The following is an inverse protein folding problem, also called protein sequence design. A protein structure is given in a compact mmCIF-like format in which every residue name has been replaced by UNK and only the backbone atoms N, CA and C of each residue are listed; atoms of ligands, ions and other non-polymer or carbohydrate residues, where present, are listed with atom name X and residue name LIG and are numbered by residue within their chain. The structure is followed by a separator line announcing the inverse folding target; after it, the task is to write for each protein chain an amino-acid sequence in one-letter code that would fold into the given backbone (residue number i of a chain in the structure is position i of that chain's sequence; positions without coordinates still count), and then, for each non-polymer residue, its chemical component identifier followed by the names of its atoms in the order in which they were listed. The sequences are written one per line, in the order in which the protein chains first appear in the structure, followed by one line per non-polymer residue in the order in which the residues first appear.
data_IF_293008141023
#
_entry.id   IF_293008141023
#
_cell.length_a   1.000
_cell.length_b   1.000
_cell.length_c   1.000
_cell.angle_alpha   90.00
_cell.angle_beta   90.00
_cell.angle_gamma   90.00
#
_symmetry.space_group_name_H-M   'P 1'
#
loop_
_entity.id
_entity.type
_entity.pdbx_description
1 polymer ?
#
# COMPACT_ATOMS: atom_id res chain seq x y z
N UNK A 1 11.36 -13.21 12.86
CA UNK A 1 10.65 -11.57 13.12
C UNK A 1 12.01 -11.36 13.75
N UNK A 2 12.13 -9.91 13.46
CA UNK A 2 12.63 -9.00 13.99
C UNK A 2 11.87 -7.88 15.03
N UNK A 3 12.72 -7.08 16.29
CA UNK A 3 12.20 -6.62 17.00
C UNK A 3 11.17 -5.15 16.63
N UNK A 4 10.66 -4.96 16.51
CA UNK A 4 9.40 -3.63 16.23
C UNK A 4 9.32 -2.91 17.36
N UNK A 5 9.96 -1.76 17.61
CA UNK A 5 9.40 -0.93 19.27
C UNK A 5 7.75 -0.61 18.79
N UNK A 6 7.50 -0.39 17.84
CA UNK A 6 5.71 0.19 17.58
C UNK A 6 4.63 -1.05 17.52
N UNK A 7 5.31 -2.73 16.94
CA UNK A 7 4.55 -3.43 16.63
C UNK A 7 4.55 -4.15 18.01
N UNK A 8 5.76 -4.23 18.70
CA UNK A 8 5.59 -5.06 19.97
C UNK A 8 4.73 -4.35 21.26
N UNK A 9 4.62 -2.93 20.73
CA UNK A 9 3.68 -2.12 21.79
C UNK A 9 2.42 -1.62 21.46
N UNK A 10 1.91 -2.70 20.07
CA UNK A 10 -0.04 -2.45 20.26
C UNK A 10 -0.57 -3.25 20.27
N UNK A 11 -1.75 -3.46 20.47
CA UNK A 11 -2.54 -4.96 20.53
C UNK A 11 -2.79 -5.23 19.18
N UNK A 12 -2.86 -6.75 19.11
CA UNK A 12 -3.25 -7.11 17.98
C UNK A 12 -4.87 -7.44 17.73
N UNK A 13 -5.56 -7.07 16.58
CA UNK A 13 -6.76 -6.92 16.00
C UNK A 13 -6.59 -7.89 14.49
N UNK A 14 -7.80 -8.36 14.60
CA UNK A 14 -8.40 -9.17 13.98
C UNK A 14 -8.63 -8.51 12.67
N UNK A 15 -8.39 -7.55 11.73
CA UNK A 15 -8.09 -7.22 11.12
C UNK A 15 -8.63 -7.58 9.43
N UNK A 16 -8.88 -8.92 9.70
CA UNK A 16 -9.14 -10.00 7.68
C UNK A 16 -10.14 -9.61 7.49
N UNK A 17 -10.96 -9.65 7.72
CA UNK A 17 -12.44 -8.66 7.63
C UNK A 17 -12.42 -7.92 6.89
N UNK A 18 -11.78 -6.67 7.24
CA UNK A 18 -11.52 -4.81 6.65
C UNK A 18 -10.94 -5.30 5.81
N UNK A 19 -9.64 -5.86 5.98
CA UNK A 19 -8.72 -6.06 4.83
C UNK A 19 -9.18 -6.63 3.24
N UNK A 20 -9.95 -8.02 3.58
CA UNK A 20 -10.60 -8.72 2.32
C UNK A 20 -11.60 -7.57 1.46
N UNK A 21 -12.65 -7.19 2.46
CA UNK A 21 -14.11 -6.60 1.74
C UNK A 21 -13.43 -4.96 1.33
N UNK A 22 -13.01 -4.47 2.23
CA UNK A 22 -12.46 -2.93 1.91
C UNK A 22 -11.06 -2.51 0.47
N UNK A 23 -10.31 -3.29 1.05
CA UNK A 23 -9.18 -3.46 -0.34
C UNK A 23 -9.61 -3.86 -1.40
N UNK A 24 -11.15 -5.09 -1.83
CA UNK A 24 -11.97 -5.14 -3.11
C UNK A 24 -12.53 -3.89 -3.17
N UNK A 25 -13.10 -3.23 -2.40
CA UNK A 25 -14.49 -1.95 -2.98
C UNK A 25 -13.07 -0.88 -3.44
N UNK A 26 -11.95 -0.98 -2.73
CA UNK A 26 -11.20 0.40 -2.84
C UNK A 26 -10.75 -0.03 -4.20
N UNK A 27 -10.12 -1.25 -4.63
CA UNK A 27 -9.63 -1.81 -5.90
C UNK A 27 -10.77 -1.42 -7.05
N UNK A 28 -12.01 -1.77 -6.74
CA UNK A 28 -13.00 -1.91 -7.88
C UNK A 28 -13.44 -0.03 -7.49
N UNK A 29 -13.70 0.61 -6.79
CA UNK A 29 -13.84 2.00 -7.03
C UNK A 29 -12.66 2.76 -7.59
N UNK A 30 -11.52 2.50 -7.37
CA UNK A 30 -10.22 3.13 -7.94
C UNK A 30 -10.10 2.54 -9.62
N UNK A 31 -10.56 1.34 -10.11
CA UNK A 31 -10.53 0.73 -11.36
C UNK A 31 -11.99 2.15 -12.02
N UNK A 32 -13.48 1.63 -11.41
CA UNK A 32 -14.15 2.46 -11.90
C UNK A 32 -14.38 3.84 -11.95
N UNK A 33 -13.47 5.02 -11.17
CA UNK A 33 -13.11 6.60 -11.42
C UNK A 33 -11.74 6.36 -12.75
N UNK A 34 -11.07 5.29 -12.67
CA UNK A 34 -9.44 5.30 -13.37
C UNK A 34 -10.36 5.72 -15.13
N UNK A 35 -11.84 4.94 -14.90
CA UNK A 35 -12.38 4.54 -16.42
C UNK A 35 -12.98 5.76 -16.82
N UNK A 36 -13.32 7.13 -15.71
CA UNK A 36 -13.58 8.09 -16.22
C UNK A 36 -12.72 8.89 -16.69
N UNK A 37 -11.50 8.89 -16.47
CA UNK A 37 -9.91 9.64 -16.08
C UNK A 37 -9.20 8.91 -16.72
N UNK A 38 -9.46 8.90 -18.46
CA UNK A 38 -8.42 7.96 -18.97
C UNK A 38 -6.88 8.40 -19.15
N UNK A 39 -6.24 9.34 -19.10
CA UNK A 39 -5.10 10.27 -19.00
C UNK A 39 -4.52 9.69 -17.86
N UNK A 40 -5.32 10.06 -16.51
CA UNK A 40 -5.04 9.90 -15.00
C UNK A 40 -4.98 8.00 -15.19
N UNK A 41 -5.63 7.54 -15.90
CA UNK A 41 -5.42 5.92 -15.42
C UNK A 41 -4.50 5.20 -16.41
N UNK A 42 -4.14 5.50 -17.37
CA UNK A 42 -3.04 5.51 -18.32
C UNK A 42 -1.63 5.51 -17.44
N UNK A 43 -1.67 6.37 -16.60
CA UNK A 43 -0.91 7.33 -15.94
C UNK A 43 -0.05 6.83 -14.11
N UNK A 44 -1.84 6.15 -13.92
CA UNK A 44 -1.75 5.16 -12.93
C UNK A 44 -1.43 3.76 -13.22
N UNK A 45 -1.53 3.10 -14.35
CA UNK A 45 -1.04 1.58 -14.39
C UNK A 45 0.16 1.93 -14.71
N UNK A 46 0.59 2.61 -15.31
CA UNK A 46 2.36 2.56 -15.56
C UNK A 46 2.97 2.45 -14.30
N UNK A 47 2.48 3.62 -13.38
CA UNK A 47 2.71 3.63 -12.16
C UNK A 47 2.76 2.77 -11.12
N UNK A 48 1.67 1.90 -11.27
CA UNK A 48 1.49 0.61 -10.40
C UNK A 48 2.73 -0.50 -10.70
N UNK A 49 2.78 -0.32 -12.21
CA UNK A 49 3.93 -1.32 -12.22
C UNK A 49 5.01 -1.24 -12.44
N UNK A 50 5.28 -0.05 -12.02
CA UNK A 50 6.84 0.10 -11.55
C UNK A 50 6.84 0.52 -10.38
N UNK A 51 5.78 0.49 -9.80
CA UNK A 51 5.82 0.26 -8.11
C UNK A 51 5.87 -1.24 -7.57
N UNK A 52 5.18 -2.49 -8.41
CA UNK A 52 5.15 -3.62 -8.46
C UNK A 52 6.89 -4.24 -8.89
N UNK A 53 7.95 -3.56 -9.95
CA UNK A 53 8.83 -4.07 -10.31
C UNK A 53 9.65 -3.62 -8.47
N UNK A 54 9.78 -2.40 -8.18
CA UNK A 54 10.51 -1.70 -7.22
C UNK A 54 10.34 -2.30 -5.85
N UNK A 55 8.79 -2.87 -5.60
CA UNK A 55 8.79 -3.56 -4.43
C UNK A 55 9.38 -4.66 -4.86
N UNK A 56 9.31 -5.66 -5.56
CA UNK A 56 9.72 -6.81 -6.31
C UNK A 56 11.19 -6.92 -5.99
N UNK A 57 11.76 -5.83 -6.57
CA UNK A 57 13.72 -5.86 -5.89
C UNK A 57 13.74 -5.56 -4.57
N UNK A 58 13.02 -4.76 -3.63
CA UNK A 58 13.05 -4.70 -2.46
C UNK A 58 12.80 -5.74 -1.14
N UNK A 59 12.52 -6.72 -2.05
CA UNK A 59 11.61 -8.14 -1.11
C UNK A 59 12.38 -8.78 -1.34
N UNK A 60 13.25 -8.83 -2.45
CA UNK A 60 14.65 -10.22 -2.83
C UNK A 60 15.58 -9.25 -1.93
N UNK A 61 15.74 -8.13 -1.73
CA UNK A 61 16.73 -8.36 -1.05
C UNK A 61 16.86 -8.09 0.67
N UNK A 62 15.45 -7.85 1.40
CA UNK A 62 15.25 -7.35 2.92
C UNK A 62 14.77 -8.84 3.47
N UNK A 63 14.16 -9.64 2.66
CA UNK A 63 13.40 -11.07 3.17
C UNK A 63 13.00 -11.34 4.18
N UNK A 64 11.82 -10.26 4.96
CA UNK A 64 11.88 -9.98 6.02
C UNK A 64 10.80 -11.07 6.86
N UNK A 65 10.87 -11.76 7.61
CA UNK A 65 9.91 -12.92 8.10
C UNK A 65 8.87 -12.30 8.49
N UNK A 66 7.50 -12.91 8.35
CA UNK A 66 6.07 -12.82 8.98
C UNK A 66 6.29 -12.20 10.42
N UNK A 67 5.62 -11.16 11.27
CA UNK A 67 5.70 -10.68 12.57
C UNK A 67 4.83 -11.79 13.17
N UNK A 68 5.24 -12.02 14.70
CA UNK A 68 4.35 -12.99 15.48
C UNK A 68 3.05 -12.76 15.56
N UNK A 69 2.24 -13.61 15.46
CA UNK A 69 0.61 -13.35 15.60
C UNK A 69 -0.06 -12.88 14.06
N UNK A 70 0.86 -12.35 13.25
CA UNK A 70 0.30 -11.94 12.16
C UNK A 70 -0.86 -12.78 11.84
N UNK A 71 -2.44 -11.72 11.46
CA UNK A 71 -3.26 -11.98 11.04
C UNK A 71 -3.46 -12.57 9.74
N UNK A 72 -3.47 -13.74 8.96
CA UNK A 72 -3.32 -14.29 7.95
C UNK A 72 -4.14 -13.17 6.92
N UNK A 73 -3.47 -12.44 5.91
CA UNK A 73 -4.09 -11.63 4.92
C UNK A 73 -4.26 -12.47 3.50
N UNK A 74 -5.84 -12.17 2.73
CA UNK A 74 -6.44 -12.87 1.57
C UNK A 74 -5.80 -12.44 0.58
N UNK A 75 -4.89 -10.75 0.78
CA UNK A 75 -4.20 -10.11 -0.23
C UNK A 75 -3.18 -10.84 -1.65
N UNK A 76 -4.03 -10.96 -3.02
CA UNK A 76 -3.03 -11.58 -4.06
C UNK A 76 -1.88 -10.95 -4.08
N UNK A 77 -1.22 -10.17 -3.56
CA UNK A 77 -0.84 -10.07 -3.62
C UNK A 77 0.67 -9.62 -2.45
N UNK A 78 0.10 -10.62 -1.43
CA UNK A 78 0.98 -10.90 -0.15
C UNK A 78 1.62 -12.44 0.05
N UNK A 79 1.10 -13.24 -1.12
CA UNK A 79 1.52 -14.60 -0.82
C UNK A 79 2.97 -14.69 -0.85
N UNK A 80 3.32 -15.13 0.36
CA UNK A 80 4.69 -15.85 0.61
C UNK A 80 5.68 -15.27 1.38
N UNK A 81 5.36 -14.41 2.34
CA UNK A 81 5.84 -13.58 3.26
C UNK A 81 7.01 -12.23 2.89
N UNK A 82 6.32 -11.66 2.13
CA UNK A 82 7.11 -10.68 1.98
C UNK A 82 6.18 -9.30 2.08
N UNK A 83 7.21 -8.34 2.33
CA UNK A 83 6.48 -7.63 3.64
C UNK A 83 7.32 -6.27 3.06
N UNK A 84 7.94 -6.02 2.44
CA UNK A 84 8.55 -4.75 2.28
C UNK A 84 8.39 -4.56 1.27
N UNK A 85 7.60 -3.16 1.20
CA UNK A 85 6.82 -2.23 1.89
C UNK A 85 5.55 -2.09 1.42
N UNK A 86 4.85 -1.74 2.74
CA UNK A 86 3.10 -2.36 2.53
C UNK A 86 2.51 -1.74 1.30
N UNK A 87 2.06 -2.23 0.17
CA UNK A 87 1.24 -2.38 -0.49
C UNK A 87 -0.18 -1.58 -0.17
N UNK A 88 -0.58 -2.37 0.85
CA UNK A 88 -1.94 -0.96 1.41
C UNK A 88 -1.43 -0.01 1.80
N UNK A 89 -0.70 0.51 1.92
CA UNK A 89 -0.26 1.69 2.22
C UNK A 89 -0.11 2.68 1.00
N UNK A 90 1.23 2.22 -0.01
CA UNK A 90 1.64 2.76 -1.18
C UNK A 90 0.75 2.79 -2.39
N UNK A 91 -0.77 1.82 -2.35
CA UNK A 91 -1.70 1.74 -3.89
C UNK A 91 -2.54 3.04 -3.09
N UNK A 92 -3.31 3.31 -2.35
CA UNK A 92 -3.82 4.63 -2.24
C UNK A 92 -3.50 6.19 -1.79
N UNK A 93 -1.72 6.23 -1.49
CA UNK A 93 -1.24 6.91 -1.57
C UNK A 93 -0.71 7.66 -2.86
N UNK A 94 -0.30 6.17 -3.84
CA UNK A 94 -0.11 6.55 -4.75
C UNK A 94 -1.45 7.31 -5.71
N UNK A 95 -2.48 6.42 -5.50
CA UNK A 95 -3.71 6.96 -6.47
C UNK A 95 -4.13 8.51 -5.71
N UNK A 96 -3.76 9.14 -4.54
CA UNK A 96 -3.59 10.48 -4.14
C UNK A 96 -3.03 11.21 -4.79
N UNK A 97 -1.91 10.62 -5.02
CA UNK A 97 -0.83 11.62 -6.25
C UNK A 97 -0.58 11.85 -7.70
N UNK A 98 -1.39 10.65 -7.87
CA UNK A 98 -2.07 10.70 -9.64
C UNK A 98 -3.42 11.68 -9.19
N UNK A 99 -4.64 11.90 -8.39
CA UNK A 99 -5.10 12.48 -8.59
C UNK A 99 -5.20 13.92 -8.07
N UNK A 100 -4.40 14.41 -7.80
CA UNK A 100 -3.58 15.79 -6.91
C UNK A 100 -4.93 16.52 -7.09
N UNK A 101 -5.21 16.71 -8.54
CA UNK A 101 -5.62 18.25 -8.98
C UNK A 101 -7.12 18.10 -8.56
N UNK A 102 -8.19 16.94 -7.87
CA UNK A 102 -9.18 16.66 -7.39
C UNK A 102 -9.27 16.48 -5.86
N UNK A 103 -9.55 18.02 -5.03
CA UNK A 103 -9.21 18.25 -3.46
C UNK A 103 -10.29 16.77 -3.27
N UNK A 104 -10.94 16.57 -3.17
CA UNK A 104 -12.29 15.36 -2.51
C UNK A 104 -11.36 13.83 -2.87
N UNK A 105 -10.93 13.50 -3.80
CA UNK A 105 -10.73 12.29 -4.48
C UNK A 105 -9.20 12.28 -3.58
N UNK A 106 -8.09 13.22 -3.36
CA UNK A 106 -7.03 13.40 -2.68
C UNK A 106 -7.02 12.65 -1.71
N UNK A 107 -7.84 13.65 -1.20
CA UNK A 107 -8.22 13.42 0.45
C UNK A 107 -8.33 12.23 0.90
N UNK A 108 -9.65 11.54 0.27
CA UNK A 108 -10.24 10.27 0.06
C UNK A 108 -9.28 9.12 0.17
N UNK A 109 -8.04 9.32 -0.68
CA UNK A 109 -6.96 8.68 -0.80
C UNK A 109 -5.79 8.95 0.14
N UNK A 110 -5.61 9.81 0.10
CA UNK A 110 -4.65 10.10 1.88
C UNK A 110 -5.18 9.27 3.18
N UNK A 111 -6.50 9.72 3.80
CA UNK A 111 -7.23 9.34 4.70
C UNK A 111 -7.60 7.08 4.19
N UNK A 112 -7.00 6.94 2.86
CA UNK A 112 -7.07 5.64 3.14
C UNK A 112 -6.16 4.86 2.71
N UNK A 113 -5.22 5.53 2.70
CA UNK A 113 -3.87 5.03 2.96
C UNK A 113 -3.26 4.81 4.34
N UNK A 114 -3.53 6.14 5.32
CA UNK A 114 -3.67 6.29 6.84
C UNK A 114 -4.12 5.09 7.10
N UNK A 115 -5.58 5.26 6.95
CA UNK A 115 -6.33 3.69 7.43
C UNK A 115 -5.85 2.55 7.61
N UNK A 116 -5.42 2.05 6.14
CA UNK A 116 -4.94 1.23 5.58
C UNK A 116 -3.27 1.16 6.73
N UNK A 117 -2.67 2.00 6.42
CA UNK A 117 -1.45 1.79 7.48
C UNK A 117 -1.77 1.34 8.83
N UNK A 118 -2.92 2.07 9.69
CA UNK A 118 -2.80 1.83 10.73
C UNK A 118 -3.11 0.15 10.92
N UNK A 119 -4.24 -0.45 9.63
CA UNK A 119 -5.40 -1.49 9.85
C UNK A 119 -4.05 -2.83 10.03
N UNK A 120 -3.04 -2.73 9.04
CA UNK A 120 -2.12 -3.22 8.69
C UNK A 120 -1.01 -3.91 9.91
N UNK A 121 -0.83 -2.63 10.70
CA UNK A 121 -0.13 -2.84 12.23
C UNK A 121 -0.86 -3.81 12.99
N UNK A 122 -2.23 -2.83 13.18
CA UNK A 122 -3.17 -3.68 13.95
C UNK A 122 -3.26 -4.79 13.92
N UNK A 123 -3.07 -5.48 12.36
CA UNK A 123 -3.13 -7.16 11.93
C UNK A 123 -1.79 -7.66 12.18
N UNK A 124 -1.10 -6.97 12.34
CA UNK A 124 0.50 -7.96 12.64
C UNK A 124 1.07 -8.24 11.13
N UNK A 125 0.62 -7.35 10.21
CA UNK A 125 0.83 -8.20 8.85
C UNK A 125 1.58 -7.15 8.54
N UNK A 126 2.43 -6.09 8.86
CA UNK A 126 3.69 -5.28 8.20
C UNK A 126 4.58 -5.05 9.53
N UNK A 127 5.48 -5.17 9.56
CA UNK A 127 6.28 -4.29 10.27
C UNK A 127 6.07 -2.77 10.06
N UNK A 128 6.42 -1.52 11.36
CA UNK A 128 6.50 -0.55 11.43
C UNK A 128 7.20 0.49 10.33
N UNK A 129 8.64 -0.56 9.89
CA UNK A 129 9.41 0.51 8.78
C UNK A 129 8.54 0.59 7.25
N UNK A 130 7.62 -0.96 7.27
CA UNK A 130 7.23 -0.92 5.89
C UNK A 130 5.83 -0.16 5.85
N UNK A 131 5.19 0.48 6.66
CA UNK A 131 4.33 1.59 6.59
C UNK A 131 4.71 2.28 6.01
N UNK A 132 5.82 3.21 6.89
CA UNK A 132 6.15 4.12 6.75
C UNK A 132 7.30 4.64 5.82
N UNK A 133 7.92 3.42 5.50
CA UNK A 133 8.46 3.44 4.06
C UNK A 133 7.78 3.71 2.91
N UNK A 134 6.65 3.40 2.87
CA UNK A 134 5.42 2.94 1.54
C UNK A 134 5.55 4.62 1.41
N UNK A 135 5.38 5.54 1.81
CA UNK A 135 4.68 7.14 1.70
C UNK A 135 6.13 7.65 0.63
N UNK A 136 7.00 7.28 1.08
CA UNK A 136 8.81 7.69 0.42
C UNK A 136 8.79 7.25 -0.68
N UNK A 137 8.54 6.28 -1.10
CA UNK A 137 9.37 5.28 -2.30
C UNK A 137 8.30 5.44 -3.13
N UNK A 138 7.01 5.74 -2.66
CA UNK A 138 5.55 5.49 -3.80
C UNK A 138 6.01 7.18 -4.13
N UNK A 139 6.26 8.09 -3.31
CA UNK A 139 6.63 9.46 -4.05
C UNK A 139 7.97 9.74 -4.80
N UNK A 140 8.56 8.67 -4.28
CA UNK A 140 9.86 8.66 -5.61
C UNK A 140 9.44 8.37 -6.50
N UNK A 141 8.77 7.07 -6.78
CA UNK A 141 8.56 6.28 -8.45
C UNK A 141 7.55 7.52 -8.65
N UNK A 142 6.26 8.37 -7.92
CA UNK A 142 5.55 8.86 -8.91
C UNK A 142 6.28 10.18 -9.08
N UNK A 143 7.74 10.72 -8.69
CA UNK A 143 8.45 11.94 -9.16
C UNK A 143 9.45 11.36 -10.64
N UNK A 144 9.68 10.09 -10.34
CA UNK A 144 10.50 9.79 -11.23
C UNK A 144 9.66 9.18 -12.61
N UNK A 145 8.18 9.05 -12.78
CA UNK A 145 7.42 8.33 -13.49
C UNK A 145 7.11 9.78 -14.17
N UNK A 146 6.71 11.07 -13.05
CA UNK A 146 6.41 12.49 -13.81
C UNK A 146 7.25 12.81 -14.35
N UNK A 147 9.19 12.62 -14.74
CA UNK A 147 10.07 13.37 -15.21
C UNK A 147 10.32 12.29 -16.55
N UNK A 148 10.10 10.90 -16.50
CA UNK A 148 9.65 10.36 -17.81
C UNK A 148 9.09 10.24 -18.93
N UNK A 149 7.75 10.70 -18.55
CA UNK A 149 6.35 10.81 -19.23
C UNK A 149 5.81 12.28 -19.31
#
# INVERSE_FOLDING_TARGET
PIPDTILDNIPLFNTAYIDYYLALYIQYGVLLFALTQVKQFIFFIQGLSLLIIVRSFFVNLTQLGIPEGAVPTTSFFTQGGDLFFSGHTALPFFAALVFWDLPLVRYIFLGLSLFFGVEVLLGHQHYSIDVFAAPFITYGVFCFLKKIL
#
